data_IF_948111381486
#
_entry.id   IF_948111381486
#
_cell.length_a   1.000
_cell.length_b   1.000
_cell.length_c   1.000
_cell.angle_alpha   90.00
_cell.angle_beta   90.00
_cell.angle_gamma   90.00
#
_symmetry.space_group_name_H-M   'P 1'
#
loop_
_entity.id
_entity.type
_entity.pdbx_description
1 polymer ?
#
# COMPACT_ATOMS: atom_id res chain seq x y z
N UNK A 1 -24.14 36.76 -26.98
CA UNK A 1 -23.92 35.67 -27.34
C UNK A 1 -22.54 36.09 -26.26
N UNK A 2 -21.82 36.95 -25.97
CA UNK A 2 -20.90 37.28 -25.27
C UNK A 2 -21.58 37.41 -23.62
N UNK A 3 -22.55 38.02 -23.12
CA UNK A 3 -23.03 38.07 -21.52
C UNK A 3 -23.32 35.93 -21.03
N UNK A 4 -24.12 35.60 -22.27
CA UNK A 4 -24.09 34.57 -21.92
C UNK A 4 -22.23 33.39 -21.46
N UNK A 5 -21.93 34.08 -22.79
CA UNK A 5 -20.53 33.09 -22.29
C UNK A 5 -20.09 33.63 -21.24
N UNK A 6 -19.94 35.07 -20.86
CA UNK A 6 -19.34 35.07 -19.48
C UNK A 6 -19.80 35.12 -18.40
N UNK A 7 -21.14 34.58 -18.09
CA UNK A 7 -21.91 34.37 -16.94
C UNK A 7 -21.11 32.98 -16.93
N UNK A 8 -21.47 32.28 -17.80
CA UNK A 8 -21.02 30.27 -17.85
C UNK A 8 -19.46 30.50 -17.02
N UNK A 9 -19.06 31.30 -17.97
CA UNK A 9 -17.37 31.55 -17.42
C UNK A 9 -17.16 31.86 -15.82
N UNK A 10 -18.37 32.85 -15.00
CA UNK A 10 -18.02 33.38 -13.79
C UNK A 10 -18.44 31.98 -13.13
N UNK A 11 -19.51 31.25 -13.47
CA UNK A 11 -20.19 30.35 -12.93
C UNK A 11 -19.15 29.04 -12.29
N UNK A 12 -18.72 28.97 -14.51
CA UNK A 12 -17.57 27.34 -13.62
C UNK A 12 -16.56 28.45 -12.58
N UNK A 13 -15.95 29.31 -12.88
CA UNK A 13 -14.50 29.91 -11.95
C UNK A 13 -15.18 29.83 -10.65
N UNK A 14 -16.51 30.30 -9.78
CA UNK A 14 -16.88 30.32 -9.14
C UNK A 14 -17.26 28.91 -8.33
N UNK A 15 -17.88 27.86 -9.23
CA UNK A 15 -17.63 26.64 -8.76
C UNK A 15 -16.26 25.98 -8.58
N UNK A 16 -15.17 26.38 -9.17
CA UNK A 16 -13.97 25.70 -9.50
C UNK A 16 -13.34 25.83 -7.79
N UNK A 17 -13.71 27.45 -7.63
CA UNK A 17 -13.31 28.19 -6.45
C UNK A 17 -13.82 27.68 -5.03
N UNK A 18 -15.26 27.31 -5.08
CA UNK A 18 -15.76 26.66 -4.16
C UNK A 18 -15.53 25.16 -4.02
N UNK A 19 -15.66 24.41 -5.47
CA UNK A 19 -14.96 23.16 -5.24
C UNK A 19 -13.52 23.20 -4.51
N UNK A 20 -12.84 24.05 -4.59
CA UNK A 20 -11.09 24.17 -3.95
C UNK A 20 -11.31 24.68 -2.58
N UNK A 21 -11.99 25.30 -2.64
CA UNK A 21 -12.16 25.42 -0.85
C UNK A 21 -13.04 24.40 0.13
N UNK A 22 -14.23 23.75 -0.65
CA UNK A 22 -14.79 22.80 0.04
C UNK A 22 -13.51 21.22 -0.06
N UNK A 23 -12.86 21.44 -0.92
CA UNK A 23 -11.97 20.07 -1.10
C UNK A 23 -10.49 20.40 0.06
N UNK A 24 -10.04 21.50 0.24
CA UNK A 24 -9.06 21.69 1.49
C UNK A 24 -9.76 21.51 2.68
N UNK A 25 -8.66 20.51 3.47
CA UNK A 25 -8.91 19.90 4.54
C UNK A 25 -9.37 20.84 5.43
N UNK A 26 -9.99 20.78 6.48
CA UNK A 26 -10.69 22.11 7.15
C UNK A 26 -9.84 22.26 8.09
N UNK A 27 -8.64 22.23 8.60
CA UNK A 27 -7.23 22.55 9.43
C UNK A 27 -6.00 22.23 8.65
N UNK A 28 -5.47 23.32 8.35
CA UNK A 28 -4.05 23.09 8.15
C UNK A 28 -3.55 23.02 9.32
N UNK A 29 -2.69 22.06 9.75
CA UNK A 29 -2.13 21.80 11.00
C UNK A 29 -0.37 21.40 10.60
N UNK A 30 0.39 22.57 10.82
CA UNK A 30 1.86 22.74 10.64
C UNK A 30 2.73 21.23 11.00
N UNK A 31 2.44 20.87 11.77
CA UNK A 31 3.15 19.26 11.77
C UNK A 31 2.76 18.38 10.43
N UNK A 32 1.72 18.67 10.16
CA UNK A 32 1.59 17.48 8.78
C UNK A 32 2.47 17.70 8.08
N UNK A 33 3.12 19.17 7.80
CA UNK A 33 3.76 19.56 6.44
C UNK A 33 5.59 18.69 6.11
N UNK A 34 5.46 17.91 7.72
CA UNK A 34 6.63 17.26 8.07
C UNK A 34 6.39 16.09 7.79
N UNK A 35 7.37 15.21 6.81
CA UNK A 35 7.31 13.69 6.13
C UNK A 35 8.59 13.16 6.45
N UNK A 36 8.54 12.04 7.11
CA UNK A 36 9.52 10.82 7.25
C UNK A 36 9.77 9.81 5.60
N UNK A 37 10.53 10.53 5.04
CA UNK A 37 10.67 9.71 3.58
C UNK A 37 11.98 8.37 3.62
N UNK A 38 11.58 7.18 3.86
CA UNK A 38 12.72 6.05 3.66
C UNK A 38 13.80 6.40 2.52
N UNK A 39 15.24 6.29 3.55
CA UNK A 39 16.06 6.84 2.14
C UNK A 39 16.59 4.81 1.89
N UNK A 40 16.99 4.23 3.44
CA UNK A 40 17.14 2.50 3.21
C UNK A 40 15.79 1.91 3.92
N UNK A 41 15.99 0.53 3.03
CA UNK A 41 15.19 -0.58 3.99
C UNK A 41 16.12 -0.92 5.16
N UNK A 42 14.95 -1.82 6.01
CA UNK A 42 15.20 -2.11 7.27
C UNK A 42 16.62 -3.08 7.43
N UNK A 43 17.45 -3.06 7.79
CA UNK A 43 18.91 -3.44 7.81
C UNK A 43 18.55 -4.61 9.30
N UNK A 44 19.35 -5.09 9.70
CA UNK A 44 19.70 -5.92 10.92
C UNK A 44 18.53 -6.99 10.88
N UNK A 45 17.78 -7.37 9.89
CA UNK A 45 16.87 -8.53 10.09
C UNK A 45 17.69 -10.00 10.41
N UNK A 46 17.21 -10.52 11.51
CA UNK A 46 17.74 -11.47 12.47
C UNK A 46 18.68 -11.51 13.50
N UNK A 47 18.43 -10.11 13.71
CA UNK A 47 19.37 -9.69 15.15
C UNK A 47 18.16 -8.48 15.79
N UNK A 48 18.83 -8.98 16.96
CA UNK A 48 17.61 -7.54 17.85
C UNK A 48 17.94 -6.27 17.72
N UNK A 49 18.60 -5.63 17.10
CA UNK A 49 18.76 -4.35 16.48
C UNK A 49 18.00 -4.39 14.97
N UNK A 50 17.12 -3.16 14.64
CA UNK A 50 16.52 -2.90 13.42
C UNK A 50 17.27 -1.39 12.98
N UNK A 51 17.98 -1.20 11.98
CA UNK A 51 18.44 0.26 11.60
C UNK A 51 17.82 0.43 10.31
N UNK A 52 17.37 1.74 9.80
CA UNK A 52 16.54 2.22 8.54
C UNK A 52 17.33 4.07 8.86
N UNK A 53 17.15 4.05 7.54
CA UNK A 53 17.59 5.93 7.65
C UNK A 53 16.21 6.39 6.70
N UNK A 54 16.01 7.49 7.52
CA UNK A 54 14.73 8.78 6.71
C UNK A 54 15.38 9.59 5.97
N UNK A 55 14.24 10.79 5.39
CA UNK A 55 14.77 11.77 5.42
C UNK A 55 14.04 12.66 5.45
N UNK A 56 13.74 13.37 6.56
CA UNK A 56 13.01 14.34 7.07
C UNK A 56 12.82 15.36 6.52
N UNK A 57 11.67 15.59 5.55
CA UNK A 57 10.79 16.59 4.45
C UNK A 57 10.20 17.60 5.01
N UNK A 58 10.44 18.78 4.93
CA UNK A 58 9.36 20.00 5.68
C UNK A 58 8.86 20.65 3.93
N UNK A 59 7.85 20.59 4.09
CA UNK A 59 6.84 21.74 3.22
C UNK A 59 6.94 23.24 3.34
N UNK A 60 7.48 23.46 4.58
CA UNK A 60 7.52 24.81 5.29
C UNK A 60 9.33 24.66 5.67
N UNK A 61 9.55 25.70 4.75
CA UNK A 61 10.97 25.79 5.39
C UNK A 61 11.40 26.93 6.49
N UNK A 62 10.09 27.29 7.13
CA UNK A 62 10.28 28.07 8.67
C UNK A 62 10.11 27.27 9.56
N UNK A 63 9.33 25.83 9.48
CA UNK A 63 9.13 25.36 10.96
C UNK A 63 10.48 24.83 11.57
N UNK A 64 10.45 24.86 12.84
CA UNK A 64 11.13 23.89 13.58
C UNK A 64 11.06 22.82 14.42
N UNK A 65 11.49 21.49 14.65
CA UNK A 65 11.03 20.71 14.92
C UNK A 65 12.06 20.26 16.32
N UNK A 66 11.00 19.82 17.09
CA UNK A 66 11.35 19.65 18.42
C UNK A 66 10.64 18.26 19.14
N UNK A 67 11.81 18.02 20.32
CA UNK A 67 10.98 17.12 21.22
C UNK A 67 10.66 15.66 20.41
N UNK A 68 11.37 15.49 19.24
CA UNK A 68 11.34 13.65 18.62
C UNK A 68 11.15 12.77 19.92
N UNK A 69 10.17 12.08 20.06
CA UNK A 69 10.00 10.60 21.09
C UNK A 69 9.37 9.48 20.00
N UNK A 70 9.67 8.53 20.66
CA UNK A 70 9.44 7.45 19.95
C UNK A 70 8.46 6.57 20.96
N UNK A 71 7.37 5.79 20.36
CA UNK A 71 6.78 4.68 21.32
C UNK A 71 6.58 3.60 20.24
N UNK A 72 6.83 2.42 20.85
CA UNK A 72 6.70 0.99 20.25
C UNK A 72 5.69 -0.15 20.63
N UNK A 73 5.19 -0.40 19.65
CA UNK A 73 3.89 -1.39 19.46
C UNK A 73 4.61 -2.88 18.59
N UNK A 74 3.82 -4.10 19.45
CA UNK A 74 5.08 -5.43 18.95
C UNK A 74 3.34 -5.72 18.42
N UNK A 75 3.42 -6.54 16.97
CA UNK A 75 2.06 -7.38 16.37
C UNK A 75 2.65 -8.68 16.43
N UNK A 76 2.05 -9.59 16.77
CA UNK A 76 2.37 -11.26 16.63
C UNK A 76 0.73 -11.46 15.79
N UNK A 77 1.28 -13.22 15.51
CA UNK A 77 0.16 -13.59 14.76
C UNK A 77 -1.05 -14.35 15.98
N UNK A 78 0.02 -14.46 17.30
CA UNK A 78 -0.98 -15.27 18.32
C UNK A 78 -1.14 -14.04 19.71
N UNK A 79 -2.52 -13.83 20.31
CA UNK A 79 -2.83 -13.23 21.19
C UNK A 79 -1.92 -13.32 22.65
N UNK A 80 -1.06 -13.65 22.60
CA UNK A 80 0.28 -14.00 23.50
C UNK A 80 0.79 -12.83 24.46
N UNK A 81 1.34 -12.47 25.53
CA UNK A 81 1.91 -11.71 26.08
C UNK A 81 3.06 -10.72 25.53
N UNK A 82 2.62 -9.22 24.74
CA UNK A 82 3.48 -9.16 24.42
C UNK A 82 5.09 -8.63 24.81
N UNK A 83 6.14 -9.11 24.66
CA UNK A 83 7.65 -8.54 24.83
C UNK A 83 7.45 -7.07 24.74
N UNK A 84 8.20 -6.56 25.74
CA UNK A 84 8.39 -4.97 26.04
C UNK A 84 9.42 -4.72 25.24
N UNK A 85 9.29 -3.75 24.20
CA UNK A 85 10.55 -3.38 22.91
C UNK A 85 10.85 -2.13 23.29
N UNK A 86 12.14 -1.87 23.49
CA UNK A 86 12.16 -0.36 23.31
C UNK A 86 13.05 -0.22 21.78
N UNK A 87 12.52 1.32 21.88
CA UNK A 87 12.80 2.14 20.65
C UNK A 87 13.68 3.00 21.27
N UNK A 88 15.03 3.45 20.22
CA UNK A 88 15.73 4.55 20.31
C UNK A 88 15.70 5.13 19.22
N UNK A 89 15.25 6.70 18.95
CA UNK A 89 15.79 7.73 17.77
C UNK A 89 16.78 8.37 18.28
N UNK A 90 17.87 8.20 16.95
CA UNK A 90 19.16 8.86 17.36
C UNK A 90 18.35 10.16 16.00
N UNK A 91 18.88 11.79 16.06
CA UNK A 91 18.25 12.33 15.49
C UNK A 91 20.11 13.18 14.69
N UNK A 92 20.42 12.77 13.58
CA UNK A 92 21.78 13.59 13.25
C UNK A 92 21.93 14.17 11.99
N UNK A 93 23.27 14.81 11.70
CA UNK A 93 23.24 15.54 10.63
C UNK A 93 24.43 14.48 10.17
N UNK A 94 24.75 13.74 9.11
CA UNK A 94 26.18 12.79 8.94
C UNK A 94 26.44 11.65 10.26
N UNK A 95 27.56 10.95 9.83
CA UNK A 95 28.06 10.13 11.03
C UNK A 95 28.07 10.77 12.18
N UNK A 96 28.00 11.88 12.53
CA UNK A 96 28.38 12.32 14.45
C UNK A 96 26.76 12.82 14.71
N UNK A 97 26.58 11.81 15.72
CA UNK A 97 25.15 12.24 16.13
C UNK A 97 24.60 12.96 17.84
N UNK A 98 24.69 14.48 17.67
CA UNK A 98 24.62 14.88 19.10
C UNK A 98 23.24 15.13 19.18
N UNK A 99 22.53 15.24 20.79
CA UNK A 99 21.35 15.21 21.02
C UNK A 99 20.98 16.59 20.93
N UNK A 100 20.80 17.34 19.67
CA UNK A 100 20.30 18.81 19.90
C UNK A 100 18.97 18.90 19.01
N UNK A 101 18.13 19.81 19.92
CA UNK A 101 17.14 20.21 19.09
C UNK A 101 17.46 20.29 17.43
N UNK A 102 16.45 20.30 16.53
CA UNK A 102 16.56 20.24 15.03
C UNK A 102 16.33 21.44 14.64
N UNK A 103 16.95 22.25 14.48
CA UNK A 103 16.93 23.86 14.01
C UNK A 103 17.35 23.59 12.50
N UNK A 104 16.01 23.95 11.53
CA UNK A 104 16.66 24.17 10.00
C UNK A 104 16.81 22.99 9.05
N UNK A 105 15.86 22.38 9.50
CA UNK A 105 15.85 21.01 8.65
C UNK A 105 15.37 20.57 7.19
N UNK A 106 15.81 21.39 6.35
CA UNK A 106 15.67 21.36 4.88
C UNK A 106 16.76 20.38 4.38
N UNK A 107 16.09 18.97 4.44
CA UNK A 107 17.07 17.90 3.87
C UNK A 107 17.89 17.22 4.40
N UNK A 108 17.99 17.06 5.97
CA UNK A 108 18.29 16.47 6.82
C UNK A 108 18.11 15.04 6.74
N UNK A 109 18.92 13.96 6.70
CA UNK A 109 19.07 12.75 7.11
C UNK A 109 18.14 12.49 8.99
N UNK A 110 17.57 11.30 9.00
CA UNK A 110 16.86 11.46 10.33
C UNK A 110 17.17 9.73 10.65
N UNK A 111 18.33 9.78 11.18
CA UNK A 111 18.21 7.71 11.49
C UNK A 111 17.72 7.10 12.78
N UNK A 112 16.72 6.09 12.40
CA UNK A 112 15.58 5.62 13.27
C UNK A 112 16.50 4.57 13.60
N UNK A 113 16.74 4.05 15.01
CA UNK A 113 17.52 2.83 15.58
C UNK A 113 15.92 2.31 16.42
N UNK A 114 15.81 1.04 15.75
CA UNK A 114 14.70 0.11 16.92
C UNK A 114 15.64 -0.78 17.78
N UNK A 115 16.16 -0.89 18.75
CA UNK A 115 16.50 -1.68 19.97
C UNK A 115 15.75 -2.59 20.56
N UNK A 116 15.06 -4.02 20.41
CA UNK A 116 14.45 -5.01 20.35
C UNK A 116 15.01 -5.12 21.60
N UNK A 117 14.41 -4.79 23.12
CA UNK A 117 15.12 -5.32 24.20
C UNK A 117 14.08 -6.56 24.63
N UNK A 118 15.00 -7.97 24.50
CA UNK A 118 14.14 -9.17 25.09
C UNK A 118 15.13 -10.35 24.76
N UNK A 119 14.58 -11.81 24.74
CA UNK A 119 15.38 -12.77 24.34
C UNK A 119 14.69 -12.76 22.77
N UNK A 120 15.51 -12.88 22.24
CA UNK A 120 15.40 -14.06 20.68
C UNK A 120 13.93 -14.75 20.14
N UNK A 121 13.88 -15.66 21.33
CA UNK A 121 12.95 -16.49 21.61
C UNK A 121 11.31 -15.62 21.60
N UNK A 122 11.11 -14.46 22.60
CA UNK A 122 10.25 -14.04 22.34
C UNK A 122 9.59 -13.32 21.21
N UNK A 123 10.67 -12.87 19.99
CA UNK A 123 10.72 -12.55 18.96
C UNK A 123 10.04 -13.13 17.81
N UNK A 124 9.94 -14.57 17.60
CA UNK A 124 9.62 -15.69 17.11
C UNK A 124 7.84 -15.95 16.49
N UNK A 125 7.43 -15.11 17.52
CA UNK A 125 5.67 -14.99 17.36
C UNK A 125 5.70 -13.73 16.97
N UNK A 126 6.51 -13.02 16.44
CA UNK A 126 6.34 -11.29 15.87
C UNK A 126 6.60 -11.01 14.59
N UNK A 127 5.58 -10.57 13.53
CA UNK A 127 5.79 -10.32 12.13
C UNK A 127 6.23 -8.98 12.54
N UNK A 128 5.88 -7.78 13.06
CA UNK A 128 6.24 -6.46 12.41
C UNK A 128 6.11 -5.83 14.26
N UNK A 129 6.75 -4.83 14.15
CA UNK A 129 6.55 -3.79 15.19
C UNK A 129 6.20 -2.41 14.65
N UNK A 130 4.73 -1.36 15.32
CA UNK A 130 5.19 -0.20 14.75
C UNK A 130 5.80 1.15 15.88
N UNK A 131 6.58 1.99 14.81
CA UNK A 131 6.95 2.69 15.70
C UNK A 131 6.66 3.55 15.61
N UNK A 132 5.90 4.82 16.30
CA UNK A 132 4.73 5.93 16.42
C UNK A 132 6.17 6.88 17.16
N UNK A 133 6.49 7.86 15.73
CA UNK A 133 7.57 9.09 15.95
C UNK A 133 6.57 9.80 16.24
N UNK A 134 6.66 11.29 17.04
CA UNK A 134 5.99 12.19 17.88
C UNK A 134 6.87 13.29 17.83
N UNK A 135 6.93 14.58 17.25
CA UNK A 135 7.42 15.43 17.18
C UNK A 135 6.45 16.93 17.69
N UNK A 136 7.06 17.60 18.18
CA UNK A 136 6.46 19.30 18.09
C UNK A 136 7.23 20.17 16.97
N UNK A 137 6.18 20.81 16.27
CA UNK A 137 6.74 21.60 15.33
C UNK A 137 6.43 22.84 15.85
N UNK A 138 7.47 24.18 15.74
CA UNK A 138 7.37 25.33 15.69
C UNK A 138 7.13 26.30 14.50
N UNK A 139 6.13 27.22 14.47
CA UNK A 139 6.08 27.95 13.61
C UNK A 139 5.48 29.10 13.99
N UNK A 140 5.08 30.19 12.30
CA UNK A 140 4.14 31.18 12.21
C UNK A 140 2.87 30.84 13.21
N UNK A 141 2.11 29.96 13.25
CA UNK A 141 1.07 29.85 14.08
C UNK A 141 1.15 28.41 15.28
N UNK A 142 2.59 29.18 16.11
CA UNK A 142 3.50 28.42 17.26
C UNK A 142 3.60 27.20 17.12
N UNK A 143 2.77 26.31 18.25
CA UNK A 143 3.69 24.55 17.83
C UNK A 143 2.16 24.31 17.94
N UNK A 144 2.37 23.08 17.30
CA UNK A 144 2.11 22.01 16.89
C UNK A 144 2.39 20.11 16.95
N UNK A 145 1.50 19.85 17.40
CA UNK A 145 1.99 18.41 17.66
C UNK A 145 2.29 17.84 15.46
N UNK A 146 2.94 16.62 15.80
CA UNK A 146 3.07 16.23 14.23
C UNK A 146 3.82 14.83 15.01
N UNK A 147 3.04 13.91 13.92
CA UNK A 147 3.67 12.18 13.70
C UNK A 147 3.62 11.14 13.07
N UNK A 148 4.35 10.58 12.96
CA UNK A 148 4.19 9.19 12.15
C UNK A 148 4.48 7.96 12.42
N UNK A 149 3.71 7.29 11.56
CA UNK A 149 3.75 5.27 12.06
C UNK A 149 4.54 4.99 11.14
N UNK A 150 5.85 4.56 11.96
CA UNK A 150 6.77 3.75 10.64
C UNK A 150 6.81 2.15 11.43
N UNK A 151 6.77 1.15 9.90
CA UNK A 151 6.51 -0.62 10.59
C UNK A 151 7.98 -1.12 10.47
N UNK A 152 7.93 -1.83 11.42
CA UNK A 152 9.48 -2.74 11.31
C UNK A 152 8.82 -3.88 11.24
N UNK A 153 9.58 -4.82 10.33
CA UNK A 153 9.41 -6.13 10.04
C UNK A 153 10.34 -6.52 11.20
N UNK A 154 9.68 -8.02 11.84
CA UNK A 154 10.48 -8.75 12.97
C UNK A 154 10.36 -10.27 12.36
N UNK A 155 9.76 -10.47 11.77
CA UNK A 155 9.92 -12.23 11.59
C UNK A 155 10.26 -12.40 10.06
N UNK A 156 10.82 -13.67 10.14
CA UNK A 156 10.99 -14.09 8.99
C UNK A 156 10.11 -14.92 7.83
N UNK A 157 10.63 -15.16 6.78
CA UNK A 157 9.10 -15.71 6.29
C UNK A 157 8.72 -17.21 5.88
N UNK A 158 7.89 -17.51 6.55
CA UNK A 158 7.42 -18.61 6.67
C UNK A 158 7.22 -19.76 4.99
N UNK A 159 7.55 -21.08 5.49
CA UNK A 159 7.97 -22.15 4.33
C UNK A 159 6.19 -21.57 3.22
N UNK A 160 6.75 -22.09 2.49
CA UNK A 160 5.79 -21.87 1.23
C UNK A 160 4.52 -22.94 1.58
N UNK A 161 3.46 -22.96 1.32
CA UNK A 161 2.35 -24.35 1.36
C UNK A 161 2.57 -24.96 -0.09
N UNK A 162 2.07 -26.15 0.04
CA UNK A 162 2.35 -27.18 -1.10
C UNK A 162 1.91 -26.47 -2.30
N UNK A 163 2.24 -26.80 -3.85
CA UNK A 163 1.39 -26.02 -4.57
C UNK A 163 -0.35 -26.57 -4.53
N UNK A 164 -1.21 -25.87 -4.89
CA UNK A 164 -2.74 -26.27 -5.14
C UNK A 164 -3.34 -26.70 -6.62
N UNK A 165 -3.47 -27.85 -7.62
CA UNK A 165 -3.88 -27.96 -8.25
C UNK A 165 -5.19 -26.94 -8.62
N UNK A 166 -5.74 -26.17 -9.29
CA UNK A 166 -6.99 -25.38 -9.74
C UNK A 166 -7.18 -25.31 -11.51
N UNK A 167 -7.52 -26.68 -11.40
CA UNK A 167 -7.78 -26.74 -13.09
C UNK A 167 -6.70 -26.68 -13.87
N UNK A 168 -6.70 -24.86 -14.90
CA UNK A 168 -5.72 -24.93 -15.71
C UNK A 168 -4.29 -24.89 -15.40
N UNK A 169 -4.25 -24.56 -13.92
CA UNK A 169 -2.59 -24.22 -13.83
C UNK A 169 -2.80 -24.69 -11.92
N UNK A 170 -1.15 -24.86 -11.39
CA UNK A 170 -1.06 -25.44 -10.28
C UNK A 170 -0.60 -23.43 -9.59
N UNK A 171 -0.96 -23.51 -8.69
CA UNK A 171 -1.01 -22.36 -7.55
C UNK A 171 -0.54 -22.58 -6.52
N UNK A 172 0.91 -21.78 -6.32
CA UNK A 172 1.57 -21.75 -5.36
C UNK A 172 1.69 -20.49 -4.66
N UNK A 173 0.73 -20.15 -2.95
CA UNK A 173 1.40 -19.29 -2.52
C UNK A 173 2.86 -19.05 -1.56
N UNK A 174 3.61 -17.96 -2.22
CA UNK A 174 5.05 -17.88 -1.52
C UNK A 174 4.95 -16.99 -0.64
N UNK A 175 4.96 -17.05 0.73
CA UNK A 175 5.04 -16.65 1.92
C UNK A 175 6.68 -15.64 1.80
N UNK A 176 5.95 -14.32 2.64
CA UNK A 176 7.43 -13.62 2.65
C UNK A 176 7.02 -13.12 4.18
N UNK A 177 8.78 -12.33 4.24
CA UNK A 177 8.27 -11.61 5.62
C UNK A 177 7.19 -10.25 5.30
N UNK A 178 7.16 -9.55 6.27
CA UNK A 178 6.28 -8.24 6.35
C UNK A 178 7.35 -7.41 5.04
N UNK A 179 6.46 -6.91 4.30
CA UNK A 179 6.18 -6.21 3.57
C UNK A 179 6.01 -4.73 4.10
N UNK A 180 7.16 -3.43 4.45
CA UNK A 180 6.92 -2.61 5.01
C UNK A 180 7.13 -1.36 3.71
N UNK A 181 6.81 0.20 3.80
CA UNK A 181 6.99 1.38 3.34
C UNK A 181 9.21 0.77 2.77
N UNK A 182 9.36 1.45 2.12
CA UNK A 182 10.99 1.82 1.54
C UNK A 182 11.48 -0.04 1.07
N UNK A 183 10.73 -0.95 1.38
CA UNK A 183 11.53 -2.18 0.43
C UNK A 183 11.67 -2.35 -1.00
N UNK A 184 12.47 -2.67 -1.40
CA UNK A 184 12.84 -3.31 -2.44
C UNK A 184 12.15 -4.66 -2.88
N UNK A 185 11.03 -4.51 -3.13
CA UNK A 185 9.95 -5.46 -3.22
C UNK A 185 10.60 -6.36 -4.34
N UNK A 186 10.92 -5.96 -5.59
CA UNK A 186 11.39 -6.43 -6.17
C UNK A 186 12.46 -7.82 -6.31
N UNK A 187 13.29 -7.36 -5.06
CA UNK A 187 14.65 -8.12 -4.42
C UNK A 187 13.93 -9.06 -3.66
N UNK A 188 12.97 -8.79 -2.68
CA UNK A 188 12.10 -9.65 -2.08
C UNK A 188 11.45 -11.06 -2.80
N UNK A 189 10.39 -10.43 -4.05
CA UNK A 189 10.09 -11.31 -4.83
C UNK A 189 11.53 -12.04 -5.61
N UNK A 190 12.33 -12.05 -5.95
CA UNK A 190 13.59 -12.69 -6.69
C UNK A 190 13.70 -13.71 -5.67
N UNK A 191 14.26 -13.14 -4.37
CA UNK A 191 14.68 -14.23 -3.17
C UNK A 191 14.17 -14.94 -2.43
N UNK A 192 12.77 -14.76 -2.78
CA UNK A 192 11.49 -15.55 -1.97
C UNK A 192 11.06 -17.27 -3.00
N UNK A 193 11.70 -16.60 -4.17
CA UNK A 193 11.46 -17.60 -5.49
C UNK A 193 12.63 -18.38 -6.13
N UNK A 194 13.65 -17.80 -5.19
CA UNK A 194 15.22 -18.48 -5.80
C UNK A 194 15.30 -20.07 -5.70
N UNK A 195 15.45 -20.71 -7.22
CA UNK A 195 15.46 -22.15 -7.08
C UNK A 195 13.77 -22.66 -7.41
N UNK A 196 13.11 -22.03 -7.17
CA UNK A 196 11.86 -22.34 -7.56
C UNK A 196 10.74 -22.62 -8.62
N UNK A 197 11.40 -21.43 -9.86
CA UNK A 197 11.12 -21.24 -10.89
C UNK A 197 11.07 -22.41 -12.08
N UNK A 198 10.29 -22.90 -13.21
CA UNK A 198 10.37 -23.09 -13.97
C UNK A 198 9.72 -22.85 -15.38
N UNK A 199 10.67 -23.02 -16.72
CA UNK A 199 10.51 -22.40 -17.69
C UNK A 199 8.73 -22.33 -17.75
N UNK A 200 7.89 -21.16 -18.63
CA UNK A 200 6.50 -21.04 -18.69
C UNK A 200 5.98 -20.80 -17.27
N UNK A 201 6.79 -20.35 -16.09
CA UNK A 201 5.89 -20.18 -14.98
C UNK A 201 5.34 -18.98 -14.72
N UNK A 202 4.51 -18.06 -14.26
CA UNK A 202 4.04 -17.18 -14.03
C UNK A 202 4.03 -15.99 -12.75
N UNK A 203 4.63 -15.01 -12.19
CA UNK A 203 4.20 -14.91 -10.79
C UNK A 203 3.28 -13.75 -10.87
N UNK A 204 2.12 -13.99 -10.01
CA UNK A 204 1.17 -12.93 -9.53
C UNK A 204 1.56 -12.06 -8.31
N UNK A 205 1.56 -10.93 -7.97
CA UNK A 205 2.49 -9.99 -7.09
C UNK A 205 1.06 -9.14 -6.80
N UNK A 206 0.77 -9.55 -5.27
CA UNK A 206 -0.02 -8.15 -4.87
C UNK A 206 0.01 -7.15 -5.39
N UNK A 207 -1.22 -6.70 -5.78
CA UNK A 207 -0.91 -5.01 -5.30
C UNK A 207 -0.77 -4.18 -4.09
N UNK A 208 -1.65 -4.64 -3.16
CA UNK A 208 -1.15 -3.86 -1.83
C UNK A 208 -0.16 -4.01 -1.32
N UNK A 209 0.78 -5.21 -1.55
CA UNK A 209 2.45 -5.25 -1.33
C UNK A 209 2.95 -3.95 -1.58
N UNK A 210 2.94 -3.89 -3.15
CA UNK A 210 3.27 -3.22 -3.83
C UNK A 210 3.12 -1.55 -3.52
N UNK A 211 2.00 -0.88 -3.34
CA UNK A 211 1.21 -0.10 -2.44
C UNK A 211 2.05 0.22 -1.40
N UNK A 212 2.48 -0.92 -0.73
CA UNK A 212 3.09 -0.59 1.30
C UNK A 212 4.32 -0.38 0.62
N UNK A 213 5.10 -1.38 -0.25
CA UNK A 213 6.43 -1.19 -0.22
C UNK A 213 6.97 0.66 -0.79
N UNK A 214 5.85 1.11 -1.62
CA UNK A 214 6.06 2.19 -2.32
C UNK A 214 5.70 3.60 -0.92
N UNK A 215 5.22 3.42 0.04
CA UNK A 215 4.67 4.23 0.96
C UNK A 215 3.54 4.84 0.69
N UNK A 216 2.58 3.83 -0.41
CA UNK A 216 0.97 4.12 -0.57
C UNK A 216 0.48 4.38 0.58
N UNK A 217 0.68 4.85 1.85
CA UNK A 217 -0.16 4.75 2.91
C UNK A 217 -0.54 6.33 3.83
N UNK A 218 -1.96 6.16 4.17
CA UNK A 218 -2.37 7.41 4.60
C UNK A 218 -2.57 6.97 5.98
N UNK A 219 -2.18 7.66 7.14
CA UNK A 219 -2.47 7.10 8.54
C UNK A 219 -3.62 8.31 9.01
N UNK A 220 -4.56 7.89 9.40
CA UNK A 220 -6.07 8.61 9.93
C UNK A 220 -5.56 9.78 11.17
N UNK A 221 -4.47 8.88 11.76
CA UNK A 221 -4.23 9.62 13.53
C UNK A 221 -3.13 10.65 12.63
N UNK A 222 -2.40 10.49 11.78
CA UNK A 222 -1.56 11.31 11.81
C UNK A 222 -1.46 12.36 10.74
N UNK A 223 -2.42 11.95 9.99
CA UNK A 223 -3.27 13.05 8.69
C UNK A 223 -3.86 14.05 9.25
N UNK A 224 -3.83 15.02 8.43
CA UNK A 224 -5.02 16.57 8.12
C UNK A 224 -6.71 15.79 8.51
N UNK A 225 -7.59 16.57 9.47
CA UNK A 225 -8.94 16.48 9.47
C UNK A 225 -9.25 16.21 7.92
N UNK A 226 -10.53 15.84 7.41
CA UNK A 226 -10.87 15.32 6.31
C UNK A 226 -11.73 16.82 5.96
N UNK A 227 -11.40 17.25 5.12
CA UNK A 227 -12.50 18.30 4.40
C UNK A 227 -14.15 18.51 4.41
N UNK A 228 -14.66 19.04 4.70
CA UNK A 228 -16.23 19.67 4.31
C UNK A 228 -16.94 18.43 3.54
N UNK A 229 -16.15 18.55 2.05
CA UNK A 229 -16.62 17.27 1.08
C UNK A 229 -16.26 15.99 1.40
N UNK A 230 -15.23 15.72 2.01
CA UNK A 230 -15.07 14.59 2.48
C UNK A 230 -16.12 13.78 3.37
N UNK A 231 -16.35 14.62 4.12
CA UNK A 231 -17.63 14.41 5.31
C UNK A 231 -18.84 14.23 4.91
N UNK A 232 -19.37 14.92 3.67
CA UNK A 232 -20.51 14.80 2.82
C UNK A 232 -20.82 13.84 2.46
N UNK A 233 -19.87 13.40 1.43
CA UNK A 233 -19.61 12.71 0.63
C UNK A 233 -19.29 11.38 0.95
N UNK A 234 -18.72 10.83 1.91
CA UNK A 234 -18.62 9.96 2.03
C UNK A 234 -20.17 8.97 3.01
N UNK A 235 -20.92 9.56 3.02
CA UNK A 235 -22.21 9.75 3.67
C UNK A 235 -23.58 8.62 2.37
N UNK A 236 -22.31 8.87 1.53
CA UNK A 236 -23.37 8.71 0.27
C UNK A 236 -23.05 7.50 -0.35
N UNK A 237 -21.99 6.56 0.95
CA UNK A 237 -21.48 5.30 0.10
C UNK A 237 -22.24 4.16 1.61
N UNK A 238 -22.41 3.25 1.02
CA UNK A 238 -22.57 1.80 2.11
C UNK A 238 -21.53 1.68 3.13
N UNK A 239 -21.65 1.51 4.58
CA UNK A 239 -20.92 0.73 5.58
C UNK A 239 -19.50 0.22 5.09
N UNK A 240 -19.97 -0.85 4.51
CA UNK A 240 -19.15 -1.76 3.75
C UNK A 240 -18.25 -1.58 2.48
N UNK A 241 -17.88 -0.35 2.27
CA UNK A 241 -17.36 0.30 1.07
C UNK A 241 -15.94 1.63 1.76
N UNK A 242 -15.14 1.40 1.22
CA UNK A 242 -13.72 2.12 1.48
C UNK A 242 -13.86 3.55 1.58
N UNK A 243 -15.20 4.34 0.74
CA UNK A 243 -15.50 5.47 0.57
C UNK A 243 -15.99 5.93 1.70
N UNK A 244 -16.88 4.81 2.65
CA UNK A 244 -17.87 5.37 3.80
C UNK A 244 -17.60 6.20 4.67
N UNK A 245 -15.80 6.25 4.65
CA UNK A 245 -14.80 6.95 5.65
C UNK A 245 -14.79 8.24 5.50
N UNK A 246 -14.66 9.52 6.23
CA UNK A 246 -14.44 10.77 5.31
C UNK A 246 -12.95 11.12 5.31
N UNK A 247 -12.11 9.65 6.04
CA UNK A 247 -10.47 9.93 5.40
C UNK A 247 -10.11 8.95 4.26
N UNK A 248 -11.21 8.24 3.77
CA UNK A 248 -11.41 6.79 2.55
C UNK A 248 -12.12 8.21 1.75
N UNK A 249 -12.66 9.00 2.21
CA UNK A 249 -13.18 9.55 0.91
C UNK A 249 -12.01 10.64 0.67
N UNK A 250 -11.65 11.29 1.50
CA UNK A 250 -10.48 12.49 1.50
C UNK A 250 -9.49 11.73 0.36
N UNK A 251 -9.06 10.42 0.77
CA UNK A 251 -8.12 9.93 -0.02
C UNK A 251 -9.03 9.90 -1.59
N UNK A 252 -9.48 9.61 -1.86
CA UNK A 252 -10.43 9.34 -3.25
C UNK A 252 -10.47 10.91 -3.71
N UNK A 253 -10.64 11.99 -3.26
CA UNK A 253 -10.80 13.41 -3.40
C UNK A 253 -8.86 13.84 -3.80
N UNK A 254 -8.24 13.07 -3.08
CA UNK A 254 -6.56 13.42 -3.28
C UNK A 254 -5.86 12.93 -4.38
N UNK A 255 -6.81 11.61 -4.61
CA UNK A 255 -5.96 10.92 -6.01
C UNK A 255 -6.61 11.47 -6.87
N UNK A 256 -8.38 11.72 -7.02
CA UNK A 256 -9.14 12.07 -8.41
C UNK A 256 -9.40 13.43 -8.84
N UNK A 257 -9.27 14.18 -7.89
CA UNK A 257 -9.96 15.52 -7.52
C UNK A 257 -11.19 15.34 -7.47
N UNK A 258 -11.73 16.50 -6.22
CA UNK A 258 -13.44 16.75 -5.85
C UNK A 258 -14.29 16.65 -7.16
N UNK A 259 -13.89 17.70 -8.24
CA UNK A 259 -14.95 17.66 -9.74
C UNK A 259 -14.99 16.16 -10.23
N UNK A 260 -13.76 15.25 -10.57
CA UNK A 260 -14.07 13.86 -10.64
C UNK A 260 -15.00 13.36 -9.79
N UNK A 261 -15.13 13.46 -8.69
CA UNK A 261 -15.82 12.52 -7.33
C UNK A 261 -17.44 12.86 -7.71
N UNK A 262 -17.66 14.18 -7.75
CA UNK A 262 -18.88 14.76 -7.78
C UNK A 262 -19.82 14.24 -9.33
N UNK A 263 -18.55 14.16 -10.08
CA UNK A 263 -18.98 13.72 -11.86
C UNK A 263 -18.95 11.94 -11.97
N UNK A 264 -18.50 11.22 -10.59
CA UNK A 264 -18.61 9.72 -10.63
C UNK A 264 -19.39 9.96 -10.14
N UNK A 265 -19.67 10.33 -8.92
CA UNK A 265 -21.13 10.05 -7.81
C UNK A 265 -22.62 10.73 -8.60
N UNK A 266 -22.72 11.43 -9.71
CA UNK A 266 -24.07 12.26 -10.60
C UNK A 266 -23.84 10.76 -11.37
N UNK A 267 -22.89 10.25 -12.57
CA UNK A 267 -23.12 9.16 -13.38
C UNK A 267 -23.50 8.05 -12.33
N UNK A 268 -22.49 7.77 -11.55
CA UNK A 268 -23.35 6.67 -10.32
C UNK A 268 -24.47 6.35 -9.87
N UNK A 269 -25.12 7.45 -9.54
CA UNK A 269 -26.10 7.66 -9.08
C UNK A 269 -27.33 7.24 -10.21
N UNK A 270 -27.17 7.67 -11.52
CA UNK A 270 -28.15 8.20 -12.00
C UNK A 270 -28.28 6.63 -12.89
N UNK A 271 -26.83 6.11 -13.12
CA UNK A 271 -26.98 4.20 -13.40
C UNK A 271 -27.60 3.80 -12.49
N UNK A 272 -27.78 3.98 -11.34
CA UNK A 272 -27.79 2.58 -10.44
C UNK A 272 -29.61 2.35 -10.70
N UNK A 273 -29.99 3.88 -10.98
CA UNK A 273 -31.61 3.60 -11.09
C UNK A 273 -32.03 2.99 -12.33
N UNK A 274 -31.26 2.18 -13.17
CA UNK A 274 -31.10 1.72 -14.18
C UNK A 274 -30.44 0.49 -14.31
N UNK A 275 -30.21 0.14 -12.87
CA UNK A 275 -30.07 -1.20 -12.41
C UNK A 275 -28.09 -0.81 -12.81
N UNK A 276 -27.60 -0.61 -13.32
CA UNK A 276 -25.97 -0.60 -14.19
C UNK A 276 -25.36 -0.24 -12.71
N UNK A 277 -24.63 -0.94 -12.37
CA UNK A 277 -23.58 -1.10 -11.17
C UNK A 277 -22.21 -0.91 -11.33
N UNK A 278 -21.16 -0.35 -10.55
CA UNK A 278 -19.59 0.44 -10.91
C UNK A 278 -19.54 1.22 -11.68
N UNK A 279 -20.28 1.57 -12.50
CA UNK A 279 -19.95 3.43 -13.43
C UNK A 279 -19.57 4.27 -12.34
N UNK A 280 -19.58 4.40 -10.90
CA UNK A 280 -18.75 5.10 -10.18
C UNK A 280 -17.29 5.23 -10.21
N UNK A 281 -17.10 3.89 -9.60
CA UNK A 281 -15.02 3.83 -9.79
C UNK A 281 -14.70 3.79 -11.06
N UNK A 282 -15.86 3.42 -12.30
CA UNK A 282 -15.23 3.90 -13.80
C UNK A 282 -14.99 5.19 -14.18
N UNK A 283 -15.54 6.09 -13.57
CA UNK A 283 -15.71 7.61 -14.02
C UNK A 283 -14.67 7.90 -12.97
N UNK A 284 -14.56 7.82 -11.39
CA UNK A 284 -13.93 8.28 -10.65
C UNK A 284 -12.09 7.57 -10.80
N UNK A 285 -11.94 6.91 -11.51
CA UNK A 285 -10.67 5.96 -12.00
C UNK A 285 -10.69 4.58 -11.19
N UNK A 286 -9.51 3.94 -11.80
CA UNK A 286 -9.07 2.95 -11.19
C UNK A 286 -8.41 2.94 -9.93
N UNK A 287 -7.26 3.95 -9.17
CA UNK A 287 -6.80 4.33 -8.65
C UNK A 287 -7.49 4.51 -7.11
N UNK A 288 -9.12 4.85 -7.40
CA UNK A 288 -10.27 5.15 -6.33
C UNK A 288 -10.78 4.30 -6.09
N UNK A 289 -11.01 3.16 -7.14
CA UNK A 289 -11.29 1.25 -6.86
C UNK A 289 -10.55 0.46 -5.87
N UNK A 290 -9.29 1.06 -5.90
CA UNK A 290 -8.11 0.15 -5.09
C UNK A 290 -7.64 0.82 -3.73
N UNK A 291 -8.58 1.63 -3.11
CA UNK A 291 -8.54 2.36 -2.09
C UNK A 291 -9.05 0.95 -0.59
N UNK A 292 -7.93 0.77 -0.06
CA UNK A 292 -8.43 -0.15 0.81
C UNK A 292 -8.35 0.87 2.54
N UNK A 293 -9.62 1.07 3.33
CA UNK A 293 -9.59 1.62 4.34
C UNK A 293 -9.33 1.04 5.69
N UNK A 294 -9.29 1.82 6.59
CA UNK A 294 -8.48 1.19 7.85
C UNK A 294 -9.99 -0.45 7.85
N UNK A 295 -8.88 -0.88 8.56
CA UNK A 295 -9.12 -2.87 8.71
C UNK A 295 -9.51 -3.46 7.81
N UNK A 296 -9.17 -3.03 6.05
CA UNK A 296 -8.90 -3.94 5.08
C UNK A 296 -7.66 -4.42 4.72
N UNK A 297 -6.74 -4.35 5.47
CA UNK A 297 -5.40 -5.13 5.16
C UNK A 297 -4.59 -5.78 6.82
N UNK A 298 -3.53 -6.98 6.53
CA UNK A 298 -3.72 -7.06 7.62
C UNK A 298 -2.41 -6.32 8.72
N UNK A 299 -2.75 -6.37 9.98
CA UNK A 299 -1.86 -5.43 10.85
C UNK A 299 -0.31 -5.59 10.71
N UNK A 300 0.16 -4.30 11.16
CA UNK A 300 0.03 -3.47 11.56
C UNK A 300 -1.17 -2.26 10.78
N UNK A 301 -1.57 -2.59 9.24
CA UNK A 301 -1.95 -1.69 8.13
C UNK A 301 -3.30 -1.66 8.40
N UNK A 302 -4.08 -2.58 9.17
CA UNK A 302 -5.41 -2.31 9.23
C UNK A 302 -5.91 -0.85 10.14
N UNK A 303 -4.48 -0.14 10.34
CA UNK A 303 -4.60 1.14 11.14
C UNK A 303 -4.39 2.27 10.11
N UNK A 304 -4.28 2.09 8.91
CA UNK A 304 -4.06 3.11 7.53
C UNK A 304 -4.86 2.22 6.62
N UNK A 305 -5.15 3.57 5.57
CA UNK A 305 -5.46 3.44 4.65
C UNK A 305 -4.51 3.25 3.79
N UNK A 306 -4.63 2.17 2.51
CA UNK A 306 -3.86 1.88 1.33
C UNK A 306 -4.40 2.55 0.33
N UNK A 307 -3.51 2.86 -0.71
CA UNK A 307 -4.15 3.67 -2.26
C UNK A 307 -3.14 2.93 -2.94
N UNK A 308 -3.56 2.76 -4.59
CA UNK A 308 -3.52 2.17 -4.92
C UNK A 308 -1.96 2.68 -5.10
N UNK A 309 -0.93 1.20 -5.86
CA UNK A 309 0.37 1.59 -6.20
C UNK A 309 0.85 3.10 -7.68
N UNK A 310 1.89 3.25 -7.58
CA UNK A 310 1.96 4.32 -8.60
C UNK A 310 3.06 3.52 -9.72
N UNK A 311 3.94 2.31 -9.58
CA UNK A 311 4.69 2.11 -10.24
C UNK A 311 4.59 0.65 -10.94
N UNK A 312 3.30 0.00 -11.15
CA UNK A 312 3.24 -1.08 -11.30
C UNK A 312 3.85 -1.78 -12.97
N UNK A 313 3.43 -0.93 -13.84
CA UNK A 313 4.13 -1.34 -15.44
C UNK A 313 5.55 -1.39 -14.80
N UNK A 314 6.48 -0.48 -14.43
CA UNK A 314 8.13 -0.66 -14.37
C UNK A 314 8.10 -1.74 -13.25
N UNK A 315 7.22 -1.90 -12.29
CA UNK A 315 7.23 -3.04 -11.72
C UNK A 315 7.28 -4.27 -12.01
N UNK A 316 6.62 -4.66 -12.59
CA UNK A 316 6.83 -6.43 -13.37
C UNK A 316 7.55 -6.28 -14.08
N UNK A 317 7.87 -4.81 -14.99
CA UNK A 317 8.87 -5.28 -15.90
C UNK A 317 10.37 -5.70 -15.29
N UNK A 318 10.86 -4.83 -13.91
CA UNK A 318 11.63 -4.80 -13.02
C UNK A 318 11.64 -6.74 -12.63
N UNK A 319 10.77 -6.81 -11.98
CA UNK A 319 10.74 -8.28 -11.47
C UNK A 319 10.85 -9.37 -12.42
N UNK A 320 10.22 -8.95 -13.69
CA UNK A 320 11.02 -10.09 -14.74
C UNK A 320 11.83 -10.07 -15.33
N UNK A 321 12.48 -8.79 -15.27
CA UNK A 321 14.21 -8.98 -15.66
C UNK A 321 15.08 -9.34 -14.40
N UNK A 322 15.00 -9.43 -13.18
CA UNK A 322 15.45 -10.40 -12.19
C UNK A 322 15.22 -11.43 -11.89
N UNK A 323 13.86 -11.90 -11.81
CA UNK A 323 13.71 -13.36 -11.82
C UNK A 323 13.59 -14.39 -13.44
N UNK A 324 13.65 -13.80 -14.40
CA UNK A 324 13.11 -13.96 -15.83
C UNK A 324 12.54 -15.29 -16.26
N UNK A 325 11.48 -14.60 -15.71
CA UNK A 325 10.19 -15.34 -15.95
C UNK A 325 8.73 -14.16 -16.10
N UNK A 326 7.59 -14.60 -16.63
CA UNK A 326 6.55 -13.29 -17.05
C UNK A 326 6.22 -13.12 -15.15
N UNK A 327 5.69 -11.61 -15.05
CA UNK A 327 5.20 -11.12 -14.20
C UNK A 327 4.02 -10.18 -14.18
N UNK A 328 3.14 -10.49 -13.36
CA UNK A 328 1.32 -9.25 -12.96
C UNK A 328 1.77 -8.95 -11.60
N UNK A 329 1.01 -7.60 -11.49
CA UNK A 329 0.14 -7.09 -10.59
C UNK A 329 -1.00 -6.90 -10.46
N UNK A 330 -0.90 -7.86 -9.74
CA UNK A 330 -2.88 -8.50 -9.29
C UNK A 330 -3.50 -7.54 -8.23
N UNK A 331 -4.87 -6.81 -8.47
CA UNK A 331 -5.60 -7.20 -7.07
C UNK A 331 -6.91 -8.54 -7.08
N UNK A 332 -6.48 -9.09 -6.02
CA UNK A 332 -7.26 -10.47 -5.52
C UNK A 332 -7.84 -10.66 -4.48
N UNK A 333 -9.28 -10.47 -4.44
CA UNK A 333 -10.23 -10.42 -3.11
C UNK A 333 -11.22 -11.55 -3.43
N UNK A 334 -12.19 -11.53 -2.29
CA UNK A 334 -13.51 -12.20 -2.48
C UNK A 334 -14.66 -12.03 -3.68
N UNK A 335 -14.24 -10.32 -4.15
CA UNK A 335 -15.29 -10.13 -5.37
C UNK A 335 -14.33 -10.76 -6.53
N UNK A 336 -13.54 -10.53 -6.84
CA UNK A 336 -12.74 -11.34 -7.68
C UNK A 336 -11.19 -10.85 -7.91
N UNK A 337 -10.53 -10.99 -9.36
CA UNK A 337 -9.17 -11.21 -9.78
C UNK A 337 -9.17 -9.93 -10.67
N UNK A 338 -8.28 -9.29 -10.77
CA UNK A 338 -8.13 -8.39 -11.59
C UNK A 338 -6.67 -7.82 -11.84
N UNK A 339 -5.90 -7.88 -13.18
CA UNK A 339 -4.46 -7.87 -13.64
C UNK A 339 -4.31 -6.57 -14.12
N UNK A 340 -3.66 -5.67 -13.17
CA UNK A 340 -2.91 -3.97 -12.93
C UNK A 340 -1.91 -3.86 -14.04
N UNK A 341 -0.91 -4.55 -14.22
CA UNK A 341 -0.36 -4.63 -14.67
C UNK A 341 0.62 -5.68 -15.04
N UNK A 342 1.11 -6.41 -16.41
CA UNK A 342 1.20 -7.33 -16.61
C UNK A 342 3.35 -7.41 -17.94
N UNK A 343 3.68 -8.48 -17.54
CA UNK A 343 4.50 -8.40 -18.99
C UNK A 343 3.65 -8.62 -19.95
N UNK A 344 4.40 -8.69 -21.51
CA UNK A 344 3.75 -8.85 -22.79
C UNK A 344 3.36 -10.12 -22.99
N UNK A 345 4.35 -11.37 -22.43
CA UNK A 345 3.74 -12.69 -22.32
C UNK A 345 3.05 -13.29 -21.32
N UNK A 346 2.34 -12.65 -20.76
CA UNK A 346 1.12 -13.03 -19.75
C UNK A 346 -0.05 -12.97 -20.71
N UNK A 347 -0.86 -14.12 -20.55
CA UNK A 347 -2.39 -14.28 -20.55
C UNK A 347 -3.05 -13.48 -19.63
N UNK A 348 -3.41 -12.18 -19.88
CA UNK A 348 -4.54 -11.76 -18.32
C UNK A 348 -5.58 -12.13 -18.50
N UNK A 349 -6.24 -13.05 -19.25
CA UNK A 349 -7.70 -13.37 -18.91
C UNK A 349 -7.22 -15.45 -18.26
N UNK A 350 -6.39 -15.81 -18.77
CA UNK A 350 -5.85 -17.11 -18.13
C UNK A 350 -5.82 -16.96 -16.72
N UNK A 351 -4.77 -15.68 -16.26
CA UNK A 351 -4.63 -15.85 -14.92
C UNK A 351 -5.08 -15.33 -14.15
N UNK A 352 -6.31 -14.42 -14.33
CA UNK A 352 -7.51 -14.05 -13.63
C UNK A 352 -8.45 -15.24 -13.36
N UNK A 353 -8.41 -16.33 -14.39
CA UNK A 353 -8.80 -17.29 -14.04
C UNK A 353 -8.43 -18.21 -13.36
N UNK A 354 -7.15 -18.02 -13.14
CA UNK A 354 -6.12 -19.05 -12.87
C UNK A 354 -6.33 -18.74 -11.33
N UNK A 355 -6.59 -17.74 -11.01
CA UNK A 355 -6.34 -16.69 -9.40
C UNK A 355 -7.45 -16.45 -9.07
N UNK A 356 -8.51 -17.37 -9.56
CA UNK A 356 -9.77 -17.01 -8.99
C UNK A 356 -9.58 -17.65 -7.69
N UNK A 357 -10.46 -17.61 -6.57
CA UNK A 357 -10.40 -18.14 -4.74
C UNK A 357 -9.40 -17.24 -3.99
N UNK A 358 -8.62 -16.40 -4.68
CA UNK A 358 -7.84 -15.76 -3.78
C UNK A 358 -6.79 -16.70 -3.35
N UNK A 359 -6.16 -16.85 -4.15
CA UNK A 359 -4.61 -17.85 -3.22
C UNK A 359 -3.95 -16.88 -2.83
N UNK A 360 -3.82 -15.83 -3.36
CA UNK A 360 -2.52 -14.80 -1.98
C UNK A 360 -3.69 -14.80 -0.40
N UNK A 361 -4.64 -15.15 -0.43
CA UNK A 361 -5.49 -15.26 1.27
C UNK A 361 -5.53 -13.73 1.36
N UNK A 362 -5.71 -13.63 2.34
CA UNK A 362 -6.65 -12.20 2.99
C UNK A 362 -5.65 -11.47 3.94
N UNK A 363 -4.26 -11.91 3.57
CA UNK A 363 -3.44 -11.25 4.19
C UNK A 363 -2.11 -11.67 5.60
N UNK A 364 -3.09 -12.22 6.14
CA UNK A 364 -2.65 -13.04 7.49
C UNK A 364 -1.40 -13.80 6.83
N UNK A 365 -1.95 -14.69 5.90
CA UNK A 365 -1.29 -15.85 5.34
C UNK A 365 0.23 -14.98 4.85
N UNK A 366 1.01 -13.84 4.78
CA UNK A 366 1.90 -13.00 4.17
C UNK A 366 2.19 -13.84 2.95
N UNK A 367 1.17 -13.86 2.32
CA UNK A 367 1.58 -14.53 0.49
C UNK A 367 1.23 -13.14 -0.49
N UNK A 368 2.15 -12.46 -0.29
CA UNK A 368 1.93 -11.36 -1.76
C UNK A 368 2.62 -12.07 -2.93
N UNK A 369 3.05 -13.20 -3.01
CA UNK A 369 3.18 -13.36 -4.37
C UNK A 369 2.74 -14.99 -4.55
N UNK A 370 2.13 -15.15 -5.51
CA UNK A 370 1.35 -16.65 -6.33
C UNK A 370 2.46 -16.85 -7.06
N UNK A 371 3.27 -17.40 -7.33
CA UNK A 371 3.52 -18.75 -8.71
C UNK A 371 2.35 -19.40 -9.07
N UNK A 372 2.35 -19.07 -10.54
CA UNK A 372 1.40 -20.08 -11.48
C UNK A 372 2.22 -20.80 -12.41
N UNK A 373 1.84 -22.21 -12.40
CA UNK A 373 2.48 -23.01 -13.22
C UNK A 373 1.10 -23.50 -13.91
N UNK A 374 1.19 -23.39 -15.40
CA UNK A 374 0.64 -23.93 -16.10
C UNK A 374 0.30 -25.32 -16.69
N UNK A 375 -0.72 -26.10 -16.43
CA UNK A 375 -0.91 -27.09 -16.54
C UNK A 375 -1.15 -27.44 -17.93
N UNK A 376 -0.14 -28.38 -18.87
CA UNK A 376 0.03 -28.86 -20.04
C UNK A 376 -1.49 -29.11 -20.59
N UNK A 377 -1.84 -28.50 -21.64
CA UNK A 377 -2.99 -29.22 -22.08
C UNK A 377 -2.88 -30.50 -22.21
N UNK A 378 -4.09 -31.53 -21.10
CA UNK A 378 -3.99 -33.25 -21.94
C UNK A 378 -3.71 -33.55 -23.28
N UNK A 379 -2.79 -34.60 -23.38
CA UNK A 379 -2.49 -34.84 -24.80
C UNK A 379 -3.85 -35.42 -25.00
N UNK A 380 -4.29 -35.10 -26.57
CA UNK A 380 -5.90 -34.84 -27.35
C UNK A 380 -5.92 -36.52 -27.23
N UNK A 381 -6.27 -37.52 -26.32
CA UNK A 381 -7.13 -38.38 -26.51
C UNK A 381 -7.33 -39.26 -27.85
N UNK A 382 -7.68 -38.20 -28.56
CA UNK A 382 -8.12 -38.27 -30.31
C UNK A 382 -6.67 -38.78 -30.88
N UNK A 383 -5.53 -38.26 -30.18
CA UNK A 383 -4.52 -38.70 -31.55
C UNK A 383 -3.51 -40.00 -31.03
N UNK A 384 -3.83 -40.56 -29.58
CA UNK A 384 -3.30 -41.81 -29.40
C UNK A 384 -4.48 -42.69 -29.67
N UNK A 385 -5.41 -42.32 -30.09
CA UNK A 385 -6.74 -43.32 -30.78
C UNK A 385 -6.49 -43.49 -31.96
N UNK A 386 -5.49 -42.79 -33.47
CA UNK A 386 -5.35 -42.71 -34.35
C UNK A 386 -3.98 -43.55 -34.62
N UNK A 387 -2.93 -43.60 -33.27
CA UNK A 387 -1.82 -44.49 -33.43
C UNK A 387 -1.86 -46.05 -32.94
N UNK A 388 -3.30 -46.22 -32.60
CA UNK A 388 -3.22 -48.00 -32.29
C UNK A 388 -3.78 -48.55 -33.11
N UNK A 389 -4.67 -48.32 -34.26
CA UNK A 389 -5.25 -49.60 -35.28
C UNK A 389 -4.21 -50.76 -36.20
N UNK A 390 -3.76 -51.42 -35.43
CA UNK A 390 -3.02 -52.73 -35.98
C UNK A 390 -3.53 -52.80 -37.61
N UNK A 391 -2.91 -52.61 -38.88
CA UNK A 391 -3.85 -53.35 -40.16
C UNK A 391 -3.44 -54.76 -39.63
#
# INVERSE_FOLDING_TARGET
MFVLLSGLLAAAASSLLWGWVLARPSQTRPGDAVKLIPLTPWSGLGSGRRLSRFRLHSADPTLSITGLTAQVEAFGLDALPRPSLQASVRVGFGDDLPRQAVRDVLGSEVLVEVELAGELLDLKGLHAATLELTWQTYGRHGWHPGGTTLVVPLGRAVAPAQPTPLGIASVLPVPTRLVVPGDDLAAIVAGAIAGRMQPGDCLAISESALAISENRLVWPRWTQAPSRAARALSRCFPVASSLATPHGMQAAIDEAGLPRILLALLFGGVTKLVGLRGVFYRVAGWKVALIDDVGGSLPPFDRAIVLAPRSAPAFVAEVSRRCGTEAAVVDANALGVRVLAATPGVDVARLEQALEGNPHGNGIERTPIVRVRWSQPSPDLSEIAKEGAPC
#
